data_IF_884266074006
#
_entry.id   IF_884266074006
#
_cell.length_a   1.000
_cell.length_b   1.000
_cell.length_c   1.000
_cell.angle_alpha   90.00
_cell.angle_beta   90.00
_cell.angle_gamma   90.00
#
_symmetry.space_group_name_H-M   'P 1'
#
loop_
_entity.id
_entity.type
_entity.pdbx_description
1 polymer ?
#
# COMPACT_ATOMS: atom_id res chain seq x y z
N UNK A 1 9.67 26.36 -5.99
CA UNK A 1 9.19 25.63 -4.71
C UNK A 1 7.88 24.49 -5.48
N UNK A 2 8.28 23.12 -5.16
CA UNK A 2 7.28 21.77 -5.65
C UNK A 2 6.00 22.31 -4.64
N UNK A 3 4.78 22.19 -4.77
CA UNK A 3 3.53 22.82 -4.24
C UNK A 3 3.30 21.42 -3.38
N UNK A 4 3.47 21.56 -2.20
CA UNK A 4 3.16 20.66 -0.80
C UNK A 4 1.90 20.51 -1.10
N UNK A 5 1.59 18.90 -0.84
CA UNK A 5 0.59 17.86 -1.58
C UNK A 5 0.47 17.01 0.45
N UNK A 6 -1.03 16.86 0.33
CA UNK A 6 -1.67 16.13 1.71
C UNK A 6 -1.32 14.72 1.17
N UNK A 7 -0.77 14.36 1.65
CA UNK A 7 -0.78 12.59 1.40
C UNK A 7 -1.29 11.57 2.01
N UNK A 8 -2.04 10.78 1.61
CA UNK A 8 -2.70 9.59 3.00
C UNK A 8 -2.22 8.15 1.88
N UNK A 9 -1.53 7.52 2.60
CA UNK A 9 -1.02 6.03 2.04
C UNK A 9 -2.00 5.55 3.31
N UNK A 10 -2.74 4.24 2.57
CA UNK A 10 -3.04 3.36 2.80
C UNK A 10 -2.73 1.79 2.97
N UNK A 11 -2.39 1.02 3.77
CA UNK A 11 -1.89 -0.23 3.76
C UNK A 11 -0.71 -0.77 5.18
N UNK A 12 -0.26 -1.66 4.89
CA UNK A 12 0.77 -2.09 6.04
C UNK A 12 1.57 -1.30 6.39
N UNK A 13 2.27 -0.87 8.03
CA UNK A 13 2.96 -0.08 8.10
C UNK A 13 3.31 -0.64 9.38
N UNK A 14 4.04 0.24 10.11
CA UNK A 14 4.78 0.25 10.96
C UNK A 14 2.93 -0.12 12.49
N UNK A 15 2.54 -1.15 13.15
CA UNK A 15 3.55 -1.96 13.76
C UNK A 15 4.44 -3.34 13.12
N UNK A 16 3.20 -3.53 12.01
CA UNK A 16 3.23 -4.77 10.89
C UNK A 16 4.92 -4.59 10.49
N UNK A 17 5.62 -5.82 10.36
CA UNK A 17 6.62 -6.38 9.44
C UNK A 17 6.71 -6.66 8.15
N UNK A 18 7.56 -6.95 7.79
CA UNK A 18 7.79 -7.19 6.29
C UNK A 18 8.04 -6.13 5.15
N UNK A 19 8.99 -6.82 3.97
CA UNK A 19 8.79 -5.66 2.85
C UNK A 19 7.98 -4.95 2.27
N UNK A 20 6.54 -4.80 2.62
CA UNK A 20 5.63 -4.27 2.09
C UNK A 20 5.09 -3.04 3.04
N UNK A 21 5.31 -3.43 4.30
CA UNK A 21 5.24 -2.39 5.38
C UNK A 21 6.80 -2.04 5.70
N UNK A 22 7.96 -2.23 5.34
CA UNK A 22 8.82 -1.37 5.05
C UNK A 22 8.93 -0.40 4.09
N UNK A 23 8.98 -0.89 2.64
CA UNK A 23 8.75 0.17 1.70
C UNK A 23 7.74 1.05 1.70
N UNK A 24 6.40 0.74 2.13
CA UNK A 24 5.46 1.83 3.13
C UNK A 24 5.79 2.67 3.89
N UNK A 25 6.71 2.65 5.08
CA UNK A 25 7.10 3.48 6.12
C UNK A 25 8.43 4.71 5.27
N UNK A 26 9.18 3.81 4.75
CA UNK A 26 9.94 4.36 3.64
C UNK A 26 9.54 5.16 2.50
N UNK A 27 8.09 4.66 1.64
CA UNK A 27 7.52 5.79 0.89
C UNK A 27 7.32 7.26 1.73
N UNK A 28 6.59 7.25 2.96
CA UNK A 28 6.06 8.14 3.76
C UNK A 28 7.42 8.94 4.21
N UNK A 29 8.37 8.54 4.66
CA UNK A 29 9.52 9.18 4.91
C UNK A 29 10.16 10.08 3.99
N UNK A 30 10.56 9.09 2.71
CA UNK A 30 10.54 9.94 1.84
C UNK A 30 9.45 11.59 1.17
N UNK A 31 8.62 11.44 0.88
CA UNK A 31 7.36 11.74 0.58
C UNK A 31 7.52 13.09 2.00
N UNK A 32 7.87 12.87 3.17
CA UNK A 32 8.05 13.60 4.12
C UNK A 32 9.33 14.47 3.84
N UNK A 33 9.94 14.19 3.89
CA UNK A 33 11.15 14.56 3.27
C UNK A 33 11.41 15.80 2.25
N UNK A 34 10.51 15.68 1.05
CA UNK A 34 10.11 16.20 -0.09
C UNK A 34 9.21 17.33 0.18
N UNK A 35 8.53 17.68 1.92
CA UNK A 35 8.01 18.58 2.26
C UNK A 35 6.57 18.32 1.83
N UNK A 36 6.15 17.44 1.24
CA UNK A 36 4.85 16.76 1.94
C UNK A 36 3.84 16.79 3.18
N UNK A 37 3.20 16.45 3.26
CA UNK A 37 2.01 16.03 4.89
C UNK A 37 1.84 14.79 4.21
N UNK A 38 2.52 13.90 5.32
CA UNK A 38 1.91 12.38 4.88
C UNK A 38 1.36 11.71 6.66
N UNK A 39 0.31 11.05 6.45
CA UNK A 39 -0.40 9.74 6.68
C UNK A 39 -0.07 8.67 6.07
N UNK A 40 -0.55 7.62 7.10
CA UNK A 40 -0.65 6.29 7.02
C UNK A 40 -1.46 6.02 7.69
N UNK A 41 -2.25 5.29 7.12
CA UNK A 41 -3.42 5.02 8.24
C UNK A 41 -2.96 2.84 7.40
N UNK A 42 -2.72 2.64 8.53
CA UNK A 42 -2.62 0.73 8.79
C UNK A 42 -3.59 -0.07 9.46
N UNK A 43 -3.34 -1.02 9.31
CA UNK A 43 -4.74 -2.30 9.95
C UNK A 43 -4.80 -1.97 11.22
N UNK A 44 -5.45 -2.47 11.88
CA UNK A 44 -6.02 -2.98 13.13
C UNK A 44 -6.19 -4.31 12.86
N UNK A 45 -6.47 -5.12 11.77
CA UNK A 45 -6.25 -6.37 11.57
C UNK A 45 -6.65 -6.22 10.45
N UNK A 46 -5.22 -6.68 9.50
CA UNK A 46 -5.02 -7.43 8.30
C UNK A 46 -5.40 -8.79 7.72
N UNK A 47 -5.08 -9.65 8.19
CA UNK A 47 -5.98 -11.34 7.69
C UNK A 47 -6.62 -11.74 9.22
N UNK A 48 -7.45 -12.70 8.68
CA UNK A 48 -7.82 -13.48 10.01
C UNK A 48 -7.10 -14.14 10.76
N UNK A 49 -6.45 -14.23 11.67
CA UNK A 49 -6.10 -15.16 12.44
C UNK A 49 -5.84 -16.55 12.01
N UNK A 50 -6.77 -17.01 11.48
CA UNK A 50 -6.35 -18.40 11.17
C UNK A 50 -6.11 -18.38 9.63
N UNK A 51 -6.14 -17.10 8.65
CA UNK A 51 -5.26 -17.22 7.40
C UNK A 51 -4.25 -16.71 7.23
N UNK A 52 -3.48 -16.72 9.01
CA UNK A 52 -2.04 -16.36 8.70
C UNK A 52 -1.18 -17.09 9.72
N UNK A 53 -0.22 -17.77 8.76
CA UNK A 53 0.83 -19.08 8.93
C UNK A 53 2.17 -18.47 10.01
N UNK A 54 2.22 -17.44 10.12
CA UNK A 54 3.27 -16.95 11.44
C UNK A 54 2.84 -16.56 12.67
N UNK A 55 3.39 -16.77 13.60
CA UNK A 55 3.88 -16.74 15.05
C UNK A 55 3.25 -15.30 15.35
N UNK A 56 3.61 -14.21 14.39
CA UNK A 56 3.23 -12.79 14.79
C UNK A 56 3.56 -12.05 13.51
N UNK A 57 2.57 -11.14 13.21
CA UNK A 57 2.44 -10.11 12.29
C UNK A 57 3.25 -8.66 12.36
N UNK A 58 3.87 -8.72 13.86
CA UNK A 58 3.91 -7.32 14.33
C UNK A 58 5.62 -7.16 14.51
N UNK A 59 6.51 -6.31 14.51
CA UNK A 59 7.55 -6.33 14.45
C UNK A 59 7.77 -5.36 16.27
N UNK A 60 8.79 -5.69 17.08
CA UNK A 60 9.21 -5.55 18.17
C UNK A 60 9.87 -4.14 18.33
N UNK A 61 10.31 -4.28 16.95
CA UNK A 61 11.18 -2.38 16.31
C UNK A 61 10.25 -1.22 17.01
N UNK A 62 11.03 -0.10 17.18
CA UNK A 62 10.59 1.13 17.84
C UNK A 62 9.80 1.54 16.42
N UNK A 63 8.93 2.26 16.75
CA UNK A 63 7.79 3.42 15.33
C UNK A 63 8.90 4.14 14.67
N UNK A 64 8.73 4.18 13.05
CA UNK A 64 10.04 5.28 12.80
C UNK A 64 9.47 6.40 13.09
N UNK A 65 10.75 7.58 13.60
CA UNK A 65 10.55 8.49 14.37
C UNK A 65 9.81 9.35 13.03
N UNK A 66 8.88 10.28 13.51
CA UNK A 66 8.25 11.75 12.76
C UNK A 66 7.23 10.73 11.14
N UNK A 67 6.99 9.62 11.16
CA UNK A 67 5.89 9.54 10.69
C UNK A 67 4.30 9.24 11.32
N UNK A 68 3.31 10.06 11.17
CA UNK A 68 2.13 9.84 11.53
C UNK A 68 1.04 8.69 11.01
N UNK A 69 1.65 7.73 11.84
CA UNK A 69 0.58 6.29 11.85
C UNK A 69 -0.34 5.78 12.42
N UNK A 70 -1.18 5.43 11.82
CA UNK A 70 -2.79 5.38 12.20
C UNK A 70 -3.74 4.29 12.13
N UNK A 71 -3.70 3.42 13.25
CA UNK A 71 -4.24 1.57 12.79
C UNK A 71 -5.97 1.93 13.23
N UNK A 72 -6.42 1.97 11.66
CA UNK A 72 -7.38 2.29 11.78
C UNK A 72 -8.69 1.57 10.30
N UNK A 73 -7.86 -0.01 9.74
CA UNK A 73 -8.40 -0.33 9.21
C UNK A 73 -8.37 -2.06 9.36
N UNK A 74 -9.90 -2.57 9.18
CA UNK A 74 -9.81 -3.72 9.44
C UNK A 74 -10.59 -4.13 8.03
N UNK A 75 -9.87 -5.38 7.54
CA UNK A 75 -9.75 -5.60 6.42
C UNK A 75 -10.96 -6.15 5.76
N UNK A 76 -11.85 -7.20 6.64
CA UNK A 76 -13.04 -7.67 6.70
C UNK A 76 -14.52 -7.78 7.12
N UNK A 77 -14.36 -5.83 8.20
CA UNK A 77 -15.66 -5.36 8.08
C UNK A 77 -15.97 -4.06 7.56
N UNK A 78 -17.07 -4.58 6.66
CA UNK A 78 -17.88 -3.46 6.21
C UNK A 78 -17.98 -2.26 6.72
N UNK A 79 -18.14 -2.28 8.23
CA UNK A 79 -18.75 -0.95 8.88
C UNK A 79 -17.59 -0.54 9.24
N UNK A 80 -16.70 -1.03 9.38
CA UNK A 80 -15.03 -0.17 9.90
C UNK A 80 -15.06 0.95 8.36
N UNK A 81 -14.99 0.24 7.03
CA UNK A 81 -14.61 1.03 5.63
C UNK A 81 -15.47 1.87 5.98
N UNK A 82 -16.88 2.44 5.81
CA UNK A 82 -17.35 3.53 6.29
C UNK A 82 -16.90 4.27 6.89
N UNK A 83 -16.30 4.06 8.78
CA UNK A 83 -15.83 4.78 9.14
C UNK A 83 -14.26 5.41 8.88
N UNK A 84 -13.67 4.40 8.19
CA UNK A 84 -12.40 4.78 7.26
C UNK A 84 -12.38 5.86 6.33
N UNK A 85 -13.32 5.65 5.07
CA UNK A 85 -13.69 6.77 4.45
C UNK A 85 -13.79 8.08 4.82
N UNK A 86 -14.90 7.97 5.93
CA UNK A 86 -15.20 9.20 6.95
C UNK A 86 -14.10 9.93 7.81
N UNK A 87 -13.36 8.95 7.75
CA UNK A 87 -11.83 9.65 8.64
C UNK A 87 -11.25 10.72 7.12
N UNK A 88 -10.76 9.60 5.92
CA UNK A 88 -10.24 10.11 4.96
C UNK A 88 -10.92 11.39 4.26
N UNK A 89 -12.52 11.68 4.29
CA UNK A 89 -13.14 12.68 3.88
C UNK A 89 -13.07 13.49 4.97
N UNK A 90 -12.86 13.52 6.06
CA UNK A 90 -12.32 14.76 7.45
C UNK A 90 -11.07 15.13 6.97
N UNK A 91 -9.81 14.14 6.79
CA UNK A 91 -8.41 14.60 6.65
C UNK A 91 -8.33 15.67 5.51
N UNK A 92 -9.28 15.46 4.02
CA UNK A 92 -9.33 16.08 3.03
C UNK A 92 -8.11 15.79 2.48
N UNK A 93 -7.33 14.92 2.15
CA UNK A 93 -6.11 14.56 1.06
C UNK A 93 -6.04 14.79 -0.23
N UNK A 94 -4.73 15.31 -0.58
CA UNK A 94 -4.81 15.58 -2.21
C UNK A 94 -4.60 14.27 -3.05
N UNK A 95 -3.97 13.28 -2.28
CA UNK A 95 -3.62 12.01 -2.68
C UNK A 95 -4.42 11.05 -1.77
N UNK A 96 -5.34 9.56 -1.59
CA UNK A 96 -4.99 8.70 -0.91
C UNK A 96 -4.18 7.56 -2.03
N UNK A 97 -3.68 6.99 -1.61
CA UNK A 97 -2.18 5.71 -2.06
C UNK A 97 -2.99 4.53 -1.87
N UNK A 98 -3.44 3.94 -2.17
CA UNK A 98 -4.10 2.24 -1.95
C UNK A 98 -2.69 1.29 -1.91
N UNK A 99 -2.13 0.39 -1.06
CA UNK A 99 -1.25 -0.48 -1.53
C UNK A 99 -1.97 -1.57 -1.62
N UNK A 100 -1.82 -2.34 -2.79
CA UNK A 100 -2.24 -3.18 -3.32
C UNK A 100 -1.05 -4.52 -3.77
N UNK A 101 -1.45 -5.66 -3.28
CA UNK A 101 -0.46 -7.37 -3.45
C UNK A 101 -1.05 -8.07 -3.42
N UNK A 102 -2.57 -8.15 -3.11
CA UNK A 102 -3.62 -9.66 -3.24
C UNK A 102 -4.88 -8.95 -3.47
N UNK A 103 -5.47 -9.85 -4.04
CA UNK A 103 -7.28 -9.45 -4.76
C UNK A 103 -7.82 -9.79 -3.26
N UNK A 104 -7.29 -9.94 -2.18
CA UNK A 104 -8.21 -10.92 -1.06
C UNK A 104 -8.55 -9.20 -0.05
N UNK A 105 -7.56 -7.88 -0.51
CA UNK A 105 -8.35 -6.68 -0.09
C UNK A 105 -8.92 -6.28 -0.94
N UNK A 106 -9.39 -6.65 -2.48
CA UNK A 106 -10.01 -5.56 -3.18
C UNK A 106 -11.45 -5.43 -2.69
N UNK A 107 -11.54 -6.07 -2.13
CA UNK A 107 -13.48 -5.69 -1.49
C UNK A 107 -13.28 -4.52 -0.58
N UNK A 108 -12.26 -4.43 0.56
CA UNK A 108 -12.15 -3.30 1.23
C UNK A 108 -11.95 -2.19 1.11
N UNK A 109 -10.57 -2.27 -0.03
CA UNK A 109 -10.33 -0.84 -0.58
C UNK A 109 -11.63 -0.49 -1.63
N UNK A 110 -12.21 -1.61 -2.60
CA UNK A 110 -13.35 -0.96 -2.96
C UNK A 110 -14.17 -0.21 -2.01
N UNK A 111 -14.78 -0.71 -0.82
CA UNK A 111 -15.61 -0.41 -0.05
C UNK A 111 -15.24 1.09 0.44
N UNK A 112 -14.18 1.21 1.18
CA UNK A 112 -13.32 2.57 1.23
C UNK A 112 -13.29 3.82 -0.13
N UNK A 113 -12.81 2.91 -0.91
CA UNK A 113 -12.68 4.02 -1.93
C UNK A 113 -13.79 4.81 -2.53
N UNK A 114 -14.78 3.88 -3.02
CA UNK A 114 -16.46 4.00 -3.46
C UNK A 114 -17.19 5.62 -2.48
N UNK A 115 -16.74 5.77 -1.34
CA UNK A 115 -17.00 6.17 0.00
C UNK A 115 -16.46 7.73 -0.02
N UNK A 116 -14.94 7.72 -0.30
CA UNK A 116 -14.00 8.94 -0.44
C UNK A 116 -15.23 9.97 -1.83
N UNK A 117 -14.61 11.03 -1.33
CA UNK A 117 -14.90 12.39 -2.04
C UNK A 117 -14.30 12.68 -3.37
N UNK A 118 -14.92 12.14 -4.37
CA UNK A 118 -14.69 12.58 -5.69
C UNK A 118 -13.41 13.37 -6.31
N UNK A 119 -13.31 14.38 -4.90
CA UNK A 119 -12.45 15.90 -4.89
C UNK A 119 -10.90 14.74 -5.01
N UNK A 120 -11.04 13.91 -4.21
CA UNK A 120 -9.53 13.21 -3.46
C UNK A 120 -9.22 12.06 -4.86
N UNK A 121 -7.43 12.34 -5.14
CA UNK A 121 -7.40 11.67 -6.00
C UNK A 121 -7.05 10.49 -5.53
N UNK A 122 -7.65 9.16 -6.06
CA UNK A 122 -7.16 7.62 -5.73
C UNK A 122 -6.32 7.14 -6.64
N UNK A 123 -4.97 6.25 -5.83
CA UNK A 123 -4.03 6.27 -6.70
C UNK A 123 -3.82 4.62 -6.30
N UNK A 124 -3.74 3.46 -6.88
CA UNK A 124 -3.42 2.21 -6.58
C UNK A 124 -1.40 1.89 -6.83
N UNK A 125 -0.95 1.87 -5.48
CA UNK A 125 0.12 1.81 -5.89
C UNK A 125 0.51 0.08 -5.51
N UNK A 126 1.13 -0.77 -6.88
CA UNK A 126 0.51 -2.26 -6.82
C UNK A 126 2.24 -2.59 -6.80
N UNK A 127 1.85 -3.73 -6.19
CA UNK A 127 3.45 -4.82 -6.23
C UNK A 127 3.43 -6.20 -6.76
N UNK A 128 1.64 -6.26 -6.79
CA UNK A 128 1.40 -7.83 -7.83
C UNK A 128 0.08 -7.43 -8.13
N UNK A 129 0.12 -7.51 -9.50
CA UNK A 129 -1.35 -7.46 -10.32
C UNK A 129 -2.21 -8.64 -10.31
N UNK A 130 -1.38 -9.88 -10.72
CA UNK A 130 -1.70 -10.99 -10.84
C UNK A 130 -1.28 -11.90 -9.72
N UNK A 131 -1.69 -12.80 -8.55
CA UNK A 131 -1.91 -13.44 -7.48
C UNK A 131 -0.70 -14.76 -8.63
N UNK A 132 0.50 -15.18 -7.45
CA UNK A 132 1.21 -15.90 -7.62
C UNK A 132 0.48 -17.93 -8.07
N UNK A 133 -0.63 -17.35 -7.08
CA UNK A 133 -1.24 -19.25 -7.44
C UNK A 133 -3.14 -18.30 -7.40
N UNK A 134 -2.88 -17.49 -8.86
CA UNK A 134 -4.69 -17.71 -9.14
C UNK A 134 -5.69 -18.16 -9.15
N UNK A 135 -6.38 -17.78 -8.62
CA UNK A 135 -7.79 -18.38 -8.80
C UNK A 135 -9.00 -17.67 -8.90
N UNK A 136 -9.94 -18.40 -9.85
CA UNK A 136 -10.94 -17.47 -11.00
C UNK A 136 -11.78 -16.62 -10.38
N UNK A 137 -11.83 -16.14 -9.26
CA UNK A 137 -12.46 -14.95 -9.25
C UNK A 137 -11.11 -13.62 -8.88
N UNK A 138 -9.90 -13.90 -8.62
CA UNK A 138 -9.02 -12.98 -8.59
C UNK A 138 -9.04 -12.01 -9.16
N UNK A 139 -9.08 -12.22 -10.77
CA UNK A 139 -9.56 -10.93 -11.88
C UNK A 139 -10.34 -10.13 -11.35
N UNK A 140 -11.98 -10.69 -11.19
CA UNK A 140 -12.97 -9.65 -10.67
C UNK A 140 -12.64 -9.19 -9.51
N UNK A 141 -12.09 -9.40 -8.64
CA UNK A 141 -11.80 -8.97 -7.28
C UNK A 141 -10.45 -7.41 -7.83
N UNK A 142 -9.84 -7.84 -8.45
CA UNK A 142 -8.45 -7.12 -8.84
C UNK A 142 -9.21 -5.82 -10.15
N UNK A 143 -10.39 -6.40 -10.62
CA UNK A 143 -11.35 -5.33 -11.64
C UNK A 143 -12.33 -4.33 -10.57
N UNK A 144 -12.65 -4.63 -9.66
CA UNK A 144 -13.59 -4.32 -8.63
C UNK A 144 -12.35 -3.30 -7.98
N UNK A 145 -11.36 -3.37 -7.77
CA UNK A 145 -10.82 -2.79 -6.94
C UNK A 145 -10.27 -1.25 -8.17
N UNK A 146 -9.74 -1.99 -9.05
CA UNK A 146 -9.54 -0.64 -10.32
C UNK A 146 -10.41 0.38 -10.93
N UNK A 147 -11.62 -0.54 -10.58
CA UNK A 147 -12.88 0.22 -10.93
C UNK A 147 -13.02 1.90 -10.24
N UNK A 148 -12.14 2.17 -9.11
CA UNK A 148 -12.09 3.53 -8.00
C UNK A 148 -11.27 4.09 -8.16
N UNK A 149 -10.03 3.62 -9.07
CA UNK A 149 -8.73 4.00 -9.22
C UNK A 149 -8.77 5.08 -10.06
N UNK A 150 -8.36 6.33 -9.58
CA UNK A 150 -7.63 7.83 -11.02
C UNK A 150 -6.77 7.44 -11.41
N UNK A 151 -5.79 6.34 -11.02
CA UNK A 151 -3.97 5.63 -11.85
C UNK A 151 -3.58 4.91 -10.73
N UNK A 152 -2.03 4.56 -11.14
CA UNK A 152 -1.97 3.36 -10.72
C UNK A 152 -0.40 4.01 -10.31
N UNK A 153 0.54 3.46 -9.72
CA UNK A 153 2.03 3.51 -9.74
C UNK A 153 2.62 1.43 -9.63
N UNK A 154 3.36 1.21 -9.62
CA UNK A 154 4.26 -0.24 -9.95
C UNK A 154 5.68 0.08 -9.57
N UNK A 155 6.01 -0.95 -9.20
CA UNK A 155 7.25 -1.32 -8.36
C UNK A 155 7.58 -2.15 -9.60
N UNK A 156 7.54 -2.64 -10.11
CA UNK A 156 8.47 -3.33 -11.25
C UNK A 156 7.44 -2.84 -12.87
N UNK A 157 8.09 -3.43 -13.91
CA UNK A 157 7.78 -2.75 -15.55
C UNK A 157 6.92 -4.04 -16.03
N UNK A 158 6.67 -5.38 -15.27
CA UNK A 158 6.08 -6.21 -15.67
C UNK A 158 4.50 -5.83 -15.08
N UNK A 159 4.49 -6.03 -13.60
CA UNK A 159 3.13 -5.74 -13.02
C UNK A 159 2.36 -4.31 -13.81
N UNK A 160 3.35 -3.43 -14.30
CA UNK A 160 2.68 -1.95 -15.37
C UNK A 160 2.25 -2.49 -16.34
N UNK A 161 2.68 -3.36 -17.22
CA UNK A 161 2.45 -3.61 -18.00
C UNK A 161 0.55 -4.62 -18.13
N UNK A 162 0.79 -5.29 -16.92
CA UNK A 162 -0.44 -6.00 -16.87
C UNK A 162 -1.34 -4.95 -16.38
N UNK A 163 -1.38 -3.94 -15.43
CA UNK A 163 -2.31 -3.01 -15.30
C UNK A 163 -2.62 -2.06 -16.57
N UNK A 164 -1.68 -2.17 -17.59
CA UNK A 164 -2.06 -1.53 -18.79
C UNK A 164 -2.96 -2.06 -18.94
N UNK A 165 -2.89 -3.58 -19.61
CA UNK A 165 -3.19 -4.32 -20.29
C UNK A 165 -5.03 -4.35 -20.03
N UNK A 166 -4.99 -4.32 -18.48
CA UNK A 166 -6.56 -4.25 -18.00
C UNK A 166 -6.98 -3.09 -17.98
N UNK A 167 -6.56 -1.82 -17.44
CA UNK A 167 -6.84 -0.56 -17.67
C UNK A 167 -6.19 0.36 -18.75
N UNK A 168 -6.24 0.09 -20.19
CA UNK A 168 -5.84 1.00 -20.98
C UNK A 168 -6.01 2.72 -21.30
N UNK A 169 -7.44 2.69 -20.27
CA UNK A 169 -7.30 4.17 -20.19
C UNK A 169 -6.76 5.29 -19.03
N UNK A 170 -6.39 4.16 -17.98
CA UNK A 170 -6.25 4.82 -16.40
C UNK A 170 -4.44 4.99 -17.26
N UNK A 171 -3.80 5.98 -16.27
CA UNK A 171 -2.69 6.84 -15.99
C UNK A 171 -1.77 5.95 -15.78
N UNK A 172 -0.44 4.87 -15.82
CA UNK A 172 0.13 4.13 -14.93
C UNK A 172 1.62 4.52 -15.04
N UNK A 173 2.29 4.58 -13.50
CA UNK A 173 3.75 5.16 -13.84
C UNK A 173 4.27 3.84 -13.32
N UNK A 174 5.20 3.30 -13.75
CA UNK A 174 6.43 2.11 -13.98
C UNK A 174 7.71 2.48 -13.05
N UNK A 175 7.95 2.02 -12.28
CA UNK A 175 9.10 2.12 -11.66
C UNK A 175 9.48 1.33 -11.32
N UNK A 176 10.71 0.65 -10.37
CA UNK A 176 11.27 -0.05 -10.04
C UNK A 176 11.19 -0.07 -8.05
N UNK A 177 11.42 -1.68 -7.34
CA UNK A 177 11.35 -1.57 -5.79
C UNK A 177 12.67 -0.67 -5.62
N UNK A 178 12.79 0.26 -4.43
CA UNK A 178 13.91 1.19 -4.32
C UNK A 178 15.07 0.21 -3.68
N UNK A 179 15.58 0.35 -3.65
CA UNK A 179 16.86 -0.22 -2.69
C UNK A 179 17.18 0.47 -1.54
N UNK A 180 16.51 -0.17 -0.02
CA UNK A 180 17.28 0.39 1.06
C UNK A 180 17.90 0.75 1.64
N UNK A 181 18.64 2.31 1.87
CA UNK A 181 19.64 2.41 2.43
C UNK A 181 20.28 2.08 3.66
N UNK A 182 19.22 1.26 4.14
CA UNK A 182 20.35 0.56 5.60
C UNK A 182 20.68 -1.14 5.41
N UNK A 183 20.32 -1.61 4.10
CA UNK A 183 21.26 -2.69 3.63
C UNK A 183 22.41 -2.83 3.84
N UNK A 184 23.31 -3.52 5.00
CA UNK A 184 24.67 -3.71 5.16
C UNK A 184 25.34 -3.69 3.69
N UNK A 185 26.56 -3.08 3.74
CA UNK A 185 27.88 -3.13 2.31
C UNK A 185 27.54 -4.58 2.03
N UNK A 186 28.18 -4.72 0.30
CA UNK A 186 28.53 -6.11 -0.18
C UNK A 186 29.05 -6.58 0.41
N UNK A 187 29.42 -7.64 0.88
CA UNK A 187 30.39 -8.50 1.44
C UNK A 187 30.80 -9.50 0.42
N UNK A 188 31.77 -9.91 0.00
CA UNK A 188 32.54 -10.71 -0.91
C UNK A 188 31.41 -12.40 -0.70
N UNK A 189 31.05 -12.76 -1.30
CA UNK A 189 30.05 -14.23 -1.98
C UNK A 189 30.68 -15.37 -1.01
N UNK A 190 31.77 -15.06 -0.79
CA UNK A 190 33.03 -16.52 0.29
C UNK A 190 32.36 -16.06 1.35
N UNK A 191 32.56 -14.82 1.94
CA UNK A 191 32.58 -14.50 3.21
C UNK A 191 31.09 -14.73 3.64
N UNK A 192 30.11 -14.50 3.01
CA UNK A 192 28.85 -14.54 3.10
C UNK A 192 28.35 -15.74 2.82
N UNK A 193 28.92 -16.62 2.87
CA UNK A 193 28.27 -18.35 3.20
C UNK A 193 29.35 -18.57 4.21
N UNK A 194 30.39 -18.20 4.36
CA UNK A 194 30.74 -18.94 6.15
C UNK A 194 30.05 -17.70 7.28
N UNK A 195 28.87 -17.13 7.52
CA UNK A 195 28.38 -16.41 8.37
C UNK A 195 27.23 -17.05 7.93
#
# INVERSE_FOLDING_TARGET
>A
MKDKKKVLLLGPAHPFRGGIADTQNYLAQNLNALGHEVTVFTFTTQYPKLLFPGKTQFSDEKAPDQLNIKRKIHSFNPFNWSKVAQSINQLNPDYVIFRYWTPFLAPCWYGIARKIHKTIKKMGLVDNWISHEPKFWDKTLTQLFSSQMDGFASLSTAVGDQIVSDNPQLPVWRGFHPITDHLPQAIPQEKAREA
#
